data_IF_856053761712
#
_entry.id   IF_856053761712
#
_cell.length_a   1.000
_cell.length_b   1.000
_cell.length_c   1.000
_cell.angle_alpha   90.00
_cell.angle_beta   90.00
_cell.angle_gamma   90.00
#
_symmetry.space_group_name_H-M   'P 1'
#
loop_
_entity.id
_entity.type
_entity.pdbx_description
1 polymer ?
#
# COMPACT_ATOMS: atom_id res chain seq x y z
N UNK A 1 9.89 -7.15 -16.79
CA UNK A 1 9.70 -6.47 -15.26
C UNK A 1 8.91 -7.74 -14.42
N UNK A 2 9.54 -8.13 -13.12
CA UNK A 2 8.69 -9.13 -12.17
C UNK A 2 8.35 -8.17 -11.37
N UNK A 3 7.89 -6.87 -10.75
CA UNK A 3 8.04 -6.38 -9.38
C UNK A 3 6.90 -7.28 -8.06
N UNK A 4 6.80 -8.43 -9.23
CA UNK A 4 5.65 -9.43 -8.02
C UNK A 4 6.46 -10.66 -7.20
N UNK A 5 7.13 -10.55 -7.46
CA UNK A 5 8.19 -11.87 -6.34
C UNK A 5 8.30 -11.37 -4.90
N UNK A 6 7.51 -10.18 -4.55
CA UNK A 6 7.70 -9.88 -3.03
C UNK A 6 6.08 -9.87 -3.03
N UNK A 7 5.09 -9.59 -3.58
CA UNK A 7 3.59 -10.08 -3.38
C UNK A 7 3.31 -11.65 -3.35
N UNK A 8 3.87 -12.22 -4.24
CA UNK A 8 3.74 -13.88 -3.95
C UNK A 8 3.94 -14.28 -2.74
N UNK A 9 5.03 -13.25 -1.53
CA UNK A 9 5.23 -14.24 -0.24
C UNK A 9 4.03 -13.69 0.77
N UNK A 10 2.80 -12.40 -0.08
CA UNK A 10 2.09 -12.54 1.10
C UNK A 10 1.10 -13.47 0.70
N UNK A 11 0.47 -13.82 0.34
CA UNK A 11 -0.01 -15.40 -0.36
C UNK A 11 0.54 -16.50 1.25
N UNK A 12 1.72 -17.03 0.52
CA UNK A 12 2.69 -17.92 1.14
C UNK A 12 2.53 -17.26 2.70
N UNK A 13 2.43 -16.22 3.73
CA UNK A 13 2.12 -16.32 4.83
C UNK A 13 0.34 -16.13 5.15
N UNK A 14 -0.07 -16.48 4.76
CA UNK A 14 -1.46 -16.60 5.12
C UNK A 14 -2.13 -18.10 4.96
N UNK A 15 -1.59 -19.33 4.72
CA UNK A 15 -2.38 -20.12 4.47
C UNK A 15 -3.56 -20.08 3.98
N UNK A 16 -3.87 -19.13 2.69
CA UNK A 16 -5.33 -19.07 2.11
C UNK A 16 -5.46 -19.98 1.45
N UNK A 17 -6.78 -20.77 1.64
CA UNK A 17 -7.24 -21.85 0.81
C UNK A 17 -7.43 -20.77 -0.80
N UNK A 18 -7.06 -21.41 -1.77
CA UNK A 18 -6.96 -20.26 -3.01
C UNK A 18 -8.52 -20.95 -3.40
N UNK A 19 -9.02 -21.63 -3.44
CA UNK A 19 -10.79 -22.15 -3.83
C UNK A 19 -11.65 -21.09 -3.23
N UNK A 20 -11.07 -20.74 -2.05
CA UNK A 20 -12.26 -19.15 -1.55
C UNK A 20 -11.36 -17.78 -1.57
N UNK A 21 -10.21 -17.75 -2.46
CA UNK A 21 -9.46 -16.48 -2.78
C UNK A 21 -9.96 -15.92 -3.93
N UNK A 22 -10.61 -14.61 -4.11
CA UNK A 22 -11.02 -13.81 -5.48
C UNK A 22 -9.20 -12.77 -5.28
N UNK A 23 -8.87 -13.08 -6.45
CA UNK A 23 -8.12 -11.85 -6.98
C UNK A 23 -8.56 -11.12 -7.93
N UNK A 24 -7.99 -9.60 -7.57
CA UNK A 24 -8.62 -8.64 -7.98
C UNK A 24 -7.36 -7.18 -8.67
N UNK A 25 -8.08 -6.11 -8.72
CA UNK A 25 -7.07 -5.09 -8.53
C UNK A 25 -8.22 -3.91 -8.79
N UNK A 26 -7.49 -2.52 -8.57
CA UNK A 26 -8.24 -1.11 -8.75
C UNK A 26 -7.53 -0.66 -10.04
N UNK A 27 -8.35 -0.34 -11.33
CA UNK A 27 -8.34 0.21 -12.25
C UNK A 27 -7.41 1.41 -12.11
N UNK A 28 -7.03 2.32 -12.94
CA UNK A 28 -6.06 1.11 -14.33
C UNK A 28 -4.77 0.72 -13.79
N UNK A 29 -3.74 1.64 -13.10
CA UNK A 29 -2.71 1.72 -12.95
C UNK A 29 -1.79 0.39 -11.82
N UNK A 30 -2.89 -0.25 -11.30
CA UNK A 30 -2.35 -1.58 -10.47
C UNK A 30 -2.37 -2.66 -11.96
N UNK A 31 -3.16 -2.69 -12.64
CA UNK A 31 -2.99 -3.94 -13.89
C UNK A 31 -2.29 -4.63 -14.05
N UNK A 32 -0.82 -3.73 -14.26
CA UNK A 32 0.06 -4.62 -14.54
C UNK A 32 0.83 -5.16 -13.36
N UNK A 33 0.51 -4.65 -12.02
CA UNK A 33 1.29 -5.51 -11.00
C UNK A 33 0.17 -6.29 -10.66
N UNK A 34 -1.07 -6.49 -10.94
CA UNK A 34 -1.78 -7.31 -10.49
C UNK A 34 -1.49 -8.56 -11.50
N UNK A 35 -1.15 -9.18 -12.53
CA UNK A 35 -0.93 -9.87 -13.55
C UNK A 35 0.49 -9.94 -13.18
N UNK A 36 1.72 -9.50 -12.55
CA UNK A 36 2.60 -10.12 -11.93
C UNK A 36 2.60 -10.99 -10.55
N UNK A 37 1.43 -10.34 -10.11
CA UNK A 37 0.96 -11.34 -8.81
C UNK A 37 0.70 -12.39 -9.08
N UNK A 38 -0.51 -12.57 -9.90
CA UNK A 38 -1.08 -13.77 -10.57
C UNK A 38 0.00 -14.71 -11.18
N UNK A 39 1.13 -14.63 -11.57
CA UNK A 39 2.08 -15.36 -12.00
C UNK A 39 3.03 -15.75 -10.86
N UNK A 40 3.27 -15.38 -9.81
CA UNK A 40 4.01 -15.46 -9.10
C UNK A 40 2.96 -16.37 -8.31
N UNK A 41 1.36 -15.97 -8.19
CA UNK A 41 0.65 -17.40 -7.58
C UNK A 41 0.58 -18.11 -8.14
N UNK A 42 0.68 -18.40 -9.57
CA UNK A 42 0.55 -19.38 -10.56
C UNK A 42 1.81 -20.01 -9.79
N UNK A 43 3.18 -19.95 -10.64
CA UNK A 43 4.41 -20.11 -9.79
C UNK A 43 4.58 -21.11 -8.53
N UNK A 44 3.60 -20.53 -7.55
CA UNK A 44 3.54 -21.01 -6.26
C UNK A 44 2.58 -22.00 -6.35
N UNK A 45 1.38 -22.13 -6.70
CA UNK A 45 0.83 -22.89 -6.81
C UNK A 45 1.01 -24.72 -7.75
N UNK A 46 1.83 -24.50 -8.76
CA UNK A 46 2.72 -25.45 -10.06
C UNK A 46 3.66 -26.04 -8.62
N UNK A 47 4.52 -25.41 -8.17
CA UNK A 47 5.26 -25.95 -6.73
C UNK A 47 4.70 -26.89 -6.14
N UNK A 48 3.63 -26.57 -5.44
CA UNK A 48 2.81 -26.81 -4.24
C UNK A 48 2.32 -28.34 -5.14
N UNK A 49 1.67 -28.21 -6.55
CA UNK A 49 1.12 -29.42 -6.86
C UNK A 49 2.05 -30.36 -7.16
N UNK A 50 3.23 -30.29 -7.80
CA UNK A 50 4.70 -31.13 -8.12
C UNK A 50 4.97 -31.54 -6.93
N UNK A 51 5.11 -30.56 -5.77
CA UNK A 51 5.41 -31.28 -4.28
C UNK A 51 4.40 -32.51 -3.86
N UNK A 52 3.09 -31.99 -4.09
CA UNK A 52 2.45 -33.06 -3.44
C UNK A 52 1.93 -34.56 -4.20
N UNK A 53 1.83 -34.25 -5.73
CA UNK A 53 2.37 -35.37 -6.54
C UNK A 53 3.46 -36.35 -6.22
N UNK A 54 4.32 -35.70 -6.19
CA UNK A 54 6.17 -36.23 -6.24
C UNK A 54 5.67 -36.99 -4.71
N UNK A 55 4.91 -36.20 -3.94
CA UNK A 55 5.28 -36.83 -2.61
C UNK A 55 4.30 -37.91 -1.38
N UNK A 56 3.19 -38.44 -2.30
CA UNK A 56 2.28 -39.64 -2.89
C UNK A 56 2.58 -39.94 -3.48
N UNK A 57 2.70 -41.50 -3.01
CA UNK A 57 2.76 -42.67 -3.74
C UNK A 57 1.54 -43.34 -4.13
N UNK A 58 1.03 -43.78 -5.31
CA UNK A 58 -0.04 -44.24 -5.62
C UNK A 58 -1.04 -43.59 -5.72
N UNK A 59 -0.96 -42.43 -6.84
CA UNK A 59 -2.30 -41.77 -6.51
C UNK A 59 -3.25 -41.70 -8.09
N UNK A 60 -4.08 -42.05 -7.68
CA UNK A 60 -4.86 -42.32 -9.05
C UNK A 60 -5.26 -40.86 -10.15
N UNK A 61 -5.45 -41.72 -11.38
CA UNK A 61 -5.17 -40.32 -12.18
C UNK A 61 -6.52 -39.36 -11.78
N UNK A 62 -7.85 -39.97 -11.46
CA UNK A 62 -8.53 -38.49 -11.05
C UNK A 62 -7.74 -37.62 -10.28
N UNK A 63 -7.77 -38.01 -9.64
CA UNK A 63 -6.65 -37.71 -7.82
C UNK A 63 -5.53 -36.24 -8.54
N UNK A 64 -4.77 -36.98 -9.78
CA UNK A 64 -3.64 -36.01 -9.95
C UNK A 64 -4.73 -34.70 -11.15
N UNK A 65 -6.04 -35.28 -11.45
CA UNK A 65 -6.60 -34.46 -12.84
C UNK A 65 -7.13 -33.17 -11.90
N UNK A 66 -7.90 -33.68 -10.95
CA UNK A 66 -8.26 -32.86 -9.76
C UNK A 66 -6.85 -31.69 -9.41
N UNK A 67 -6.04 -32.36 -8.69
CA UNK A 67 -4.47 -31.41 -7.94
C UNK A 67 -4.17 -30.55 -9.20
N UNK A 68 -4.15 -30.84 -10.44
CA UNK A 68 -3.71 -30.45 -11.82
C UNK A 68 -4.82 -28.93 -11.94
N UNK A 69 -6.26 -29.15 -11.50
CA UNK A 69 -7.17 -28.49 -11.83
C UNK A 69 -7.28 -27.10 -10.91
N UNK A 70 -6.55 -26.82 -10.04
CA UNK A 70 -6.37 -26.18 -9.20
C UNK A 70 -6.04 -24.66 -9.94
N UNK A 71 -6.58 -23.60 -9.52
CA UNK A 71 -6.41 -22.35 -10.16
C UNK A 71 -6.58 -21.02 -9.41
N UNK A 72 -6.59 -19.84 -9.32
CA UNK A 72 -6.36 -19.00 -8.74
C UNK A 72 -7.80 -18.17 -9.67
N UNK A 73 -8.78 -17.85 -8.67
CA UNK A 73 -9.97 -17.44 -8.87
C UNK A 73 -9.70 -15.54 -9.02
N UNK A 74 -9.85 -15.44 -10.70
CA UNK A 74 -9.45 -13.67 -11.27
C UNK A 74 -10.79 -13.37 -11.47
N UNK A 75 -11.25 -12.36 -10.86
CA UNK A 75 -12.71 -11.68 -10.92
C UNK A 75 -12.35 -9.98 -11.32
N UNK A 76 -12.70 -9.43 -12.33
CA UNK A 76 -12.89 -8.17 -12.22
C UNK A 76 -14.13 -7.34 -11.30
N UNK A 77 -13.54 -7.10 -10.03
CA UNK A 77 -14.47 -6.56 -9.21
C UNK A 77 -14.90 -5.01 -9.40
N UNK A 78 -13.85 -4.34 -9.76
CA UNK A 78 -13.77 -2.43 -10.22
C UNK A 78 -13.87 -2.45 -11.58
N UNK A 79 -14.87 -2.03 -12.17
CA UNK A 79 -14.52 -1.16 -13.29
C UNK A 79 -14.72 0.78 -12.82
N UNK A 80 -13.44 1.08 -13.71
CA UNK A 80 -13.39 2.67 -13.50
C UNK A 80 -14.32 3.17 -14.81
N UNK A 81 -15.55 3.92 -14.61
CA UNK A 81 -15.63 5.30 -15.47
C UNK A 81 -14.43 5.86 -16.08
N UNK A 82 -14.67 5.78 -17.15
CA UNK A 82 -13.45 6.80 -17.93
C UNK A 82 -13.86 8.18 -18.22
N UNK A 83 -15.19 8.35 -17.94
CA UNK A 83 -15.16 9.76 -17.79
C UNK A 83 -15.26 10.89 -16.13
N UNK A 84 -14.75 10.26 -15.40
CA UNK A 84 -14.37 10.70 -14.15
C UNK A 84 -13.26 10.76 -13.81
N UNK A 85 -12.37 11.88 -13.74
CA UNK A 85 -11.09 12.04 -13.57
C UNK A 85 -11.62 12.74 -12.52
N UNK A 86 -11.02 12.17 -11.75
CA UNK A 86 -10.88 12.58 -10.32
C UNK A 86 -9.88 13.38 -9.66
N UNK A 87 -8.85 13.69 -10.77
CA UNK A 87 -7.57 14.86 -10.17
C UNK A 87 -8.09 15.91 -10.22
N UNK A 88 -8.66 16.59 -11.10
CA UNK A 88 -9.06 18.04 -11.61
C UNK A 88 -10.17 19.00 -10.95
N UNK A 89 -10.58 18.01 -9.89
CA UNK A 89 -11.56 18.68 -9.04
C UNK A 89 -11.31 19.05 -7.49
N UNK A 90 -11.38 20.62 -7.33
CA UNK A 90 -11.01 21.35 -5.74
C UNK A 90 -11.46 20.54 -4.73
N UNK A 91 -10.73 20.47 -3.21
CA UNK A 91 -11.03 19.22 -2.54
C UNK A 91 -12.03 19.05 -2.02
N UNK A 92 -12.92 19.93 -1.87
CA UNK A 92 -14.36 19.91 -1.67
C UNK A 92 -15.46 19.13 -2.43
N UNK A 93 -15.10 18.94 -3.54
CA UNK A 93 -16.18 18.13 -4.53
C UNK A 93 -15.28 16.92 -4.75
N UNK A 94 -14.17 16.58 -4.36
CA UNK A 94 -13.71 15.03 -4.71
C UNK A 94 -14.51 14.64 -4.08
N UNK A 95 -15.02 14.69 -2.54
CA UNK A 95 -15.51 13.43 -1.54
C UNK A 95 -16.99 12.67 -2.58
N UNK A 96 -17.93 13.21 -2.60
CA UNK A 96 -18.92 13.37 -3.79
C UNK A 96 -18.24 12.05 -4.98
N UNK A 97 -17.47 12.81 -5.33
CA UNK A 97 -16.98 12.10 -7.02
C UNK A 97 -16.69 10.82 -6.92
N UNK A 98 -15.95 10.87 -6.06
CA UNK A 98 -14.90 9.30 -5.62
C UNK A 98 -16.15 7.96 -5.39
N UNK A 99 -17.51 8.13 -4.82
CA UNK A 99 -18.66 7.22 -4.43
C UNK A 99 -18.87 6.39 -5.67
N UNK A 100 -18.84 7.47 -7.10
CA UNK A 100 -19.27 7.14 -8.31
C UNK A 100 -18.31 6.94 -9.09
N UNK A 101 -17.23 6.90 -8.55
CA UNK A 101 -16.00 6.19 -9.90
C UNK A 101 -15.86 5.07 -10.13
N UNK A 102 -16.67 4.40 -9.63
CA UNK A 102 -15.98 2.89 -9.62
C UNK A 102 -17.54 2.22 -9.65
N UNK A 103 -17.79 1.10 -10.38
CA UNK A 103 -18.81 -0.03 -10.72
C UNK A 103 -18.26 -1.09 -9.99
N UNK A 104 -18.92 -1.82 -9.75
CA UNK A 104 -18.72 -3.23 -9.07
C UNK A 104 -19.42 -4.55 -9.46
N UNK A 105 -19.14 -5.41 -10.07
CA UNK A 105 -19.67 -6.51 -10.32
C UNK A 105 -20.15 -7.49 -9.25
N UNK A 106 -21.20 -7.72 -9.09
CA UNK A 106 -21.81 -8.61 -8.14
C UNK A 106 -22.04 -9.69 -8.47
N UNK A 107 -22.15 -11.48 -7.19
CA UNK A 107 -22.46 -12.06 -7.59
C UNK A 107 -21.34 -13.28 -7.83
N UNK A 108 -19.89 -12.38 -7.85
CA UNK A 108 -18.63 -13.03 -7.96
C UNK A 108 -17.81 -13.43 -6.86
N UNK A 109 -18.14 -12.74 -5.73
CA UNK A 109 -17.80 -12.89 -4.38
C UNK A 109 -18.55 -13.66 -3.15
N UNK A 110 -18.11 -14.49 -2.78
CA UNK A 110 -19.45 -15.08 -1.80
C UNK A 110 -18.68 -14.55 -0.10
N UNK A 111 -19.38 -14.87 0.80
CA UNK A 111 -19.27 -14.67 1.94
C UNK A 111 -18.24 -15.17 3.12
N UNK A 112 -17.70 -16.24 2.45
CA UNK A 112 -16.75 -17.52 3.03
C UNK A 112 -15.52 -16.99 2.34
N UNK A 113 -15.64 -16.32 1.31
CA UNK A 113 -14.12 -15.92 0.37
C UNK A 113 -13.99 -14.76 1.25
N UNK A 114 -12.15 -15.22 0.65
CA UNK A 114 -10.81 -13.70 0.94
C UNK A 114 -10.73 -13.23 -0.22
N UNK A 115 -11.18 -11.62 0.05
CA UNK A 115 -11.15 -10.72 -1.27
C UNK A 115 -9.59 -10.31 -1.49
N UNK A 116 -8.61 -10.38 -2.44
CA UNK A 116 -7.70 -9.62 -2.37
C UNK A 116 -7.57 -8.72 -3.53
N UNK A 117 -6.99 -7.33 -3.19
CA UNK A 117 -7.65 -6.46 -4.28
C UNK A 117 -6.06 -5.88 -4.53
N UNK A 118 -5.34 -5.65 -5.39
CA UNK A 118 -4.26 -5.09 -5.58
C UNK A 118 -4.64 -3.55 -5.56
N UNK A 119 -3.71 -2.38 -5.41
CA UNK A 119 -3.70 -1.22 -5.73
C UNK A 119 -2.21 -0.56 -6.35
N UNK A 120 -2.05 0.65 -6.98
CA UNK A 120 -0.85 0.74 -7.29
C UNK A 120 0.23 1.45 -6.52
N UNK A 121 -0.70 2.15 -5.35
CA UNK A 121 0.03 2.97 -4.24
C UNK A 121 -1.01 3.04 -3.08
N UNK A 122 -0.82 3.56 -1.91
CA UNK A 122 -0.96 3.88 -1.13
C UNK A 122 -0.71 5.52 -0.33
N UNK A 123 -1.11 6.45 -1.08
CA UNK A 123 -0.84 7.93 -0.75
C UNK A 123 -1.07 8.59 0.79
N UNK A 124 -2.31 8.85 0.44
CA UNK A 124 -3.47 9.34 1.22
C UNK A 124 -4.19 8.25 2.45
N UNK A 125 -4.49 7.62 1.54
CA UNK A 125 -5.46 6.38 1.84
C UNK A 125 -7.16 7.18 2.05
N UNK A 126 -7.36 8.10 1.67
CA UNK A 126 -8.55 8.67 1.32
C UNK A 126 -9.44 8.04 0.18
N UNK A 127 -9.08 7.41 -0.49
CA UNK A 127 -9.82 7.07 -1.96
C UNK A 127 -9.95 5.80 -1.24
N UNK A 128 -8.82 5.60 -0.86
CA UNK A 128 -9.57 3.85 -0.28
C UNK A 128 -10.27 3.52 0.88
N UNK A 129 -10.14 4.27 1.95
CA UNK A 129 -11.18 4.61 3.22
C UNK A 129 -12.56 4.73 2.72
N UNK A 130 -12.80 6.03 1.85
CA UNK A 130 -14.02 6.39 1.88
C UNK A 130 -15.08 6.16 0.81
N UNK A 131 -13.80 5.62 -0.40
CA UNK A 131 -14.73 4.68 -1.48
C UNK A 131 -14.67 3.51 -1.51
N UNK A 132 -13.28 2.92 -1.75
CA UNK A 132 -12.79 1.36 -2.13
C UNK A 132 -13.37 0.56 -0.91
N UNK A 133 -13.23 0.74 0.38
CA UNK A 133 -13.60 -0.48 1.34
C UNK A 133 -14.62 0.34 1.21
N UNK A 134 -15.57 1.05 1.55
CA UNK A 134 -16.79 0.55 1.56
C UNK A 134 -17.14 0.06 0.37
N UNK A 135 -16.71 0.24 -0.86
CA UNK A 135 -17.56 -0.24 -1.94
C UNK A 135 -17.07 -1.73 -1.61
N UNK A 136 -16.06 -2.36 -1.43
CA UNK A 136 -15.73 -3.76 -1.36
C UNK A 136 -16.23 -4.54 -0.34
N UNK A 137 -16.59 -4.02 1.15
CA UNK A 137 -17.95 -4.43 1.89
C UNK A 137 -19.14 -4.84 1.37
N UNK A 138 -19.48 -4.03 0.71
CA UNK A 138 -21.06 -4.02 0.15
C UNK A 138 -21.29 -5.36 -0.78
N UNK A 139 -20.06 -6.15 -0.80
CA UNK A 139 -19.44 -7.88 -1.64
C UNK A 139 -19.78 -8.90 -0.37
N UNK A 140 -20.08 -8.21 0.62
CA UNK A 140 -19.87 -9.04 1.59
C UNK A 140 -18.85 -10.63 1.87
N UNK A 141 -17.45 -10.13 1.41
CA UNK A 141 -16.33 -11.34 1.86
C UNK A 141 -16.43 -11.05 2.99
N UNK A 142 -15.75 -12.31 3.31
CA UNK A 142 -15.24 -12.89 4.74
C UNK A 142 -14.32 -11.71 5.13
N UNK A 143 -13.20 -11.94 4.30
CA UNK A 143 -11.81 -11.06 4.82
C UNK A 143 -11.62 -9.92 3.30
N UNK A 144 -10.81 -8.92 3.59
CA UNK A 144 -10.52 -8.01 2.55
C UNK A 144 -9.18 -7.83 2.96
N UNK A 145 -8.13 -7.59 1.84
CA UNK A 145 -6.91 -8.00 1.66
C UNK A 145 -6.95 -6.97 0.41
N UNK A 146 -6.02 -5.65 0.98
CA UNK A 146 -5.45 -4.56 -0.34
C UNK A 146 -4.22 -4.63 -0.09
N UNK A 147 -3.58 -4.85 -1.27
CA UNK A 147 -2.25 -4.98 -1.30
C UNK A 147 -1.86 -4.15 -2.23
N UNK A 148 -0.75 -3.18 -1.27
CA UNK A 148 -0.18 -1.83 -2.37
C UNK A 148 0.97 -2.38 -3.32
N UNK A 149 1.34 -2.17 -4.44
CA UNK A 149 2.47 -2.40 -5.16
C UNK A 149 3.27 -1.63 -4.73
N UNK A 150 3.28 -0.48 -4.25
CA UNK A 150 4.45 0.24 -3.95
C UNK A 150 4.83 -0.09 -2.17
N UNK A 151 6.33 -0.07 -1.89
CA UNK A 151 6.39 0.35 -0.40
C UNK A 151 5.65 1.64 -0.12
N UNK A 152 5.54 1.35 1.70
CA UNK A 152 4.98 3.09 2.33
C UNK A 152 5.38 4.22 1.73
N UNK A 153 4.79 5.26 1.48
CA UNK A 153 4.89 6.52 0.96
C UNK A 153 4.94 7.04 2.46
N UNK A 154 6.83 7.60 2.91
CA UNK A 154 7.08 8.05 3.62
C UNK A 154 7.26 9.39 3.82
N UNK A 155 7.92 9.82 2.85
CA UNK A 155 8.18 11.42 2.60
C UNK A 155 7.90 12.04 1.54
N UNK A 156 7.82 13.17 1.66
CA UNK A 156 7.72 14.07 0.29
C UNK A 156 7.77 14.03 -0.74
N UNK A 157 7.03 14.18 -2.24
CA UNK A 157 8.15 14.51 -3.23
C UNK A 157 8.74 15.84 -3.24
N UNK A 158 9.85 15.60 -3.99
CA UNK A 158 10.83 16.71 -3.74
C UNK A 158 11.05 17.76 -5.43
N UNK A 159 10.19 16.39 -6.72
CA UNK A 159 10.27 17.36 -7.61
C UNK A 159 8.80 17.77 -8.34
N UNK A 160 7.84 17.32 -7.53
CA UNK A 160 6.60 17.16 -7.97
C UNK A 160 5.60 18.05 -7.17
N UNK A 161 4.37 18.23 -7.85
CA UNK A 161 3.74 19.01 -7.38
C UNK A 161 2.28 18.44 -6.04
N UNK A 162 2.10 17.07 -6.26
CA UNK A 162 1.64 15.81 -5.87
C UNK A 162 2.54 15.55 -4.83
N UNK A 163 1.99 15.01 -3.11
CA UNK A 163 2.51 14.99 -1.93
C UNK A 163 3.64 15.80 -1.61
N UNK A 164 3.05 16.85 -1.48
CA UNK A 164 4.04 18.11 -1.00
C UNK A 164 3.70 17.80 0.76
N UNK A 165 2.73 17.62 1.12
CA UNK A 165 2.33 17.99 2.88
C UNK A 165 2.87 16.69 3.24
N UNK A 166 3.44 16.32 4.74
CA UNK A 166 3.68 14.86 5.46
C UNK A 166 2.26 15.00 5.89
N UNK A 167 1.24 15.75 6.29
CA UNK A 167 -0.01 15.52 7.06
C UNK A 167 -1.15 14.78 5.75
N UNK A 168 -0.45 14.70 5.03
CA UNK A 168 -1.55 13.58 3.89
C UNK A 168 -1.19 12.61 3.78
N UNK A 169 0.02 11.94 4.12
CA UNK A 169 0.65 10.93 4.37
C UNK A 169 -0.13 10.26 4.64
N UNK A 170 -0.65 8.74 4.73
CA UNK A 170 -1.12 7.98 5.76
C UNK A 170 -0.18 7.51 6.47
N UNK A 171 1.08 6.99 6.15
CA UNK A 171 2.33 6.50 6.69
C UNK A 171 3.06 7.62 7.73
N UNK A 172 2.56 8.73 7.61
CA UNK A 172 2.96 9.67 8.43
C UNK A 172 2.08 9.88 9.32
N UNK A 173 0.67 9.93 9.09
CA UNK A 173 -0.28 9.75 10.26
C UNK A 173 -0.13 8.65 10.98
N UNK A 174 0.02 7.94 10.44
CA UNK A 174 0.13 6.29 11.16
C UNK A 174 1.39 6.31 12.26
N UNK A 175 2.48 6.43 11.70
CA UNK A 175 4.12 6.88 12.26
C UNK A 175 3.50 8.09 13.64
N UNK A 176 2.50 8.69 13.81
CA UNK A 176 2.00 10.25 14.59
C UNK A 176 1.46 9.43 15.80
N UNK A 177 -0.02 8.37 15.38
CA UNK A 177 -0.38 7.62 16.09
C UNK A 177 0.76 7.02 17.04
N UNK A 178 1.23 6.18 16.19
CA UNK A 178 2.17 5.19 17.00
C UNK A 178 3.06 5.70 18.14
N UNK A 179 3.87 7.11 17.84
CA UNK A 179 4.62 7.55 18.82
C UNK A 179 3.17 8.09 20.34
N UNK A 180 2.07 8.65 19.43
CA UNK A 180 1.08 8.54 20.84
C UNK A 180 1.05 7.89 21.39
N UNK A 181 0.65 6.05 20.86
CA UNK A 181 0.30 5.28 21.59
C UNK A 181 1.31 4.88 22.74
N UNK A 182 2.72 5.19 22.27
CA UNK A 182 3.81 4.83 23.22
C UNK A 182 4.46 6.11 24.27
N UNK A 183 3.24 7.01 24.22
CA UNK A 183 4.06 8.18 24.91
C UNK A 183 4.88 8.91 24.76
N UNK A 184 5.33 8.99 23.34
CA UNK A 184 7.04 9.73 22.68
C UNK A 184 6.83 10.69 22.04
N UNK A 185 5.76 11.93 22.36
CA UNK A 185 4.87 12.81 21.50
C UNK A 185 6.14 13.95 21.51
N UNK A 186 7.05 14.06 22.57
CA UNK A 186 8.19 14.94 22.90
C UNK A 186 9.11 14.85 21.58
N UNK A 187 9.51 13.14 20.90
CA UNK A 187 10.25 13.23 19.61
C UNK A 187 9.42 13.97 18.67
N UNK A 188 8.38 14.73 18.36
CA UNK A 188 8.30 15.12 17.22
C UNK A 188 8.47 17.21 17.43
N UNK A 189 8.65 16.92 18.71
CA UNK A 189 9.05 18.76 19.39
C UNK A 189 10.77 18.68 18.75
N UNK A 190 11.65 17.44 19.32
CA UNK A 190 12.69 17.30 19.09
C UNK A 190 12.95 17.35 17.94
N UNK A 191 12.23 16.57 16.92
CA UNK A 191 12.75 16.76 15.49
C UNK A 191 12.15 18.02 14.49
N UNK A 192 11.15 18.91 15.32
CA UNK A 192 10.62 20.53 14.94
C UNK A 192 12.10 20.93 14.84
N UNK A 193 12.76 20.86 16.19
CA UNK A 193 13.89 21.78 16.70
C UNK A 193 15.30 21.52 15.79
N UNK A 194 15.56 20.23 15.70
CA UNK A 194 16.41 19.82 14.83
C UNK A 194 16.07 20.37 13.23
N UNK A 195 14.55 20.00 12.55
CA UNK A 195 14.42 20.34 11.30
C UNK A 195 14.72 21.67 10.94
N UNK A 196 14.36 22.45 11.87
CA UNK A 196 14.14 24.12 12.14
C UNK A 196 15.76 24.69 11.93
N UNK A 197 17.01 24.44 12.58
CA UNK A 197 17.98 24.52 13.27
C UNK A 197 18.97 24.11 11.85
N UNK A 198 18.49 23.30 11.33
CA UNK A 198 19.08 22.75 10.01
C UNK A 198 18.64 23.24 8.92
N UNK A 199 17.60 24.11 8.72
CA UNK A 199 17.32 25.25 7.41
C UNK A 199 18.06 26.16 7.22
N UNK A 200 19.14 26.31 8.15
CA UNK A 200 19.80 27.64 8.44
C UNK A 200 21.15 27.22 7.69
N UNK A 201 21.39 25.63 7.53
CA UNK A 201 22.63 25.16 6.89
C UNK A 201 22.83 25.77 5.60
N UNK A 202 23.82 25.40 5.07
CA UNK A 202 24.17 25.16 3.46
C UNK A 202 23.55 23.47 2.76
N UNK A 203 22.59 23.63 2.02
CA UNK A 203 21.98 22.31 1.67
C UNK A 203 23.16 21.15 1.19
N UNK A 204 24.45 21.44 1.11
CA UNK A 204 25.09 20.21 0.56
C UNK A 204 25.42 20.04 1.96
N UNK A 205 25.49 20.40 3.19
CA UNK A 205 24.99 19.59 4.57
C UNK A 205 23.62 19.32 5.08
N UNK A 206 23.04 19.15 4.42
CA UNK A 206 21.76 19.24 4.97
C UNK A 206 21.29 17.76 5.13
N UNK A 207 20.84 17.01 6.25
CA UNK A 207 20.19 16.14 6.81
C UNK A 207 18.53 15.91 6.91
N UNK A 208 18.21 14.82 6.60
CA UNK A 208 16.95 14.57 6.57
C UNK A 208 17.01 14.02 8.11
N UNK A 209 15.75 14.90 9.29
CA UNK A 209 15.73 14.49 10.54
C UNK A 209 14.33 14.29 10.73
N UNK A 210 13.29 13.85 9.59
CA UNK A 210 12.21 13.51 9.56
C UNK A 210 11.87 11.80 9.73
N UNK A 211 13.37 11.31 9.53
CA UNK A 211 13.50 9.57 9.10
C UNK A 211 13.45 9.08 10.72
N UNK A 212 13.68 10.13 12.24
CA UNK A 212 14.03 9.76 13.30
C UNK A 212 12.27 9.65 13.76
N UNK A 213 11.25 9.81 13.45
CA UNK A 213 9.80 9.70 13.42
C UNK A 213 9.61 7.81 12.88
N UNK A 214 10.57 7.96 12.14
CA UNK A 214 10.13 6.01 11.66
C UNK A 214 10.72 4.94 11.95
N UNK A 215 11.85 5.36 12.21
CA UNK A 215 13.20 4.74 12.88
C UNK A 215 12.39 3.69 14.24
N UNK A 216 11.69 4.18 14.50
CA UNK A 216 11.14 3.43 15.84
C UNK A 216 10.62 1.93 15.74
N UNK A 217 9.73 2.67 14.55
CA UNK A 217 8.84 1.17 13.95
C UNK A 217 9.22 0.75 12.89
N UNK A 218 8.98 -1.13 12.74
CA UNK A 218 8.90 -1.86 12.07
C UNK A 218 8.15 -1.42 10.77
N UNK A 219 8.52 -1.76 9.49
CA UNK A 219 7.15 -1.46 8.44
C UNK A 219 6.00 -2.14 9.01
N UNK A 220 6.40 -3.44 9.56
CA UNK A 220 4.92 -4.15 10.01
C UNK A 220 3.53 -3.00 10.64
N UNK A 221 4.77 -3.02 11.53
CA UNK A 221 4.21 -1.91 12.90
C UNK A 221 3.05 -0.67 12.08
N UNK A 222 3.96 0.09 11.29
CA UNK A 222 3.02 0.94 10.19
C UNK A 222 1.47 0.72 9.62
N UNK A 223 2.25 -0.09 8.72
CA UNK A 223 1.46 -1.18 8.38
C UNK A 223 0.38 -1.59 9.21
N UNK A 224 0.28 -1.66 9.91
CA UNK A 224 -0.88 -2.63 11.05
C UNK A 224 -1.77 -1.07 11.51
N UNK A 225 -0.47 -0.04 11.89
CA UNK A 225 -1.51 0.90 12.27
C UNK A 225 -1.99 1.93 10.99
N UNK A 226 -1.75 2.16 9.91
CA UNK A 226 -2.62 2.03 8.63
C UNK A 226 -4.24 1.38 8.50
N UNK A 227 -3.47 0.09 8.39
CA UNK A 227 -4.98 -0.56 8.88
C UNK A 227 -5.96 -0.53 9.39
N UNK A 228 -5.50 0.31 10.84
CA UNK A 228 -6.59 0.43 11.76
C UNK A 228 -7.10 1.40 11.66
N UNK A 229 -6.22 2.84 10.94
CA UNK A 229 -6.78 4.24 10.60
C UNK A 229 -7.76 4.16 9.58
N UNK A 230 -7.65 3.13 8.28
CA UNK A 230 -8.68 3.07 7.10
C UNK A 230 -8.94 2.62 7.50
N UNK A 231 -9.63 1.30 8.01
CA UNK A 231 -10.64 0.53 8.20
C UNK A 231 -11.50 0.97 9.42
N UNK A 232 -11.21 1.57 10.01
CA UNK A 232 -11.83 1.71 11.25
C UNK A 232 -13.39 1.99 11.02
N UNK A 233 -13.87 2.44 10.22
CA UNK A 233 -15.63 2.29 9.92
C UNK A 233 -16.16 1.01 10.06
N UNK A 234 -15.09 0.05 9.51
CA UNK A 234 -15.24 -1.69 8.58
C UNK A 234 -15.54 -2.43 10.55
N UNK A 235 -16.06 -1.96 11.43
CA UNK A 235 -15.62 -2.37 12.61
C UNK A 235 -16.01 -4.09 12.84
N UNK A 236 -16.77 -4.69 12.26
CA UNK A 236 -17.46 -6.08 11.54
C UNK A 236 -16.09 -7.05 10.49
N UNK A 237 -15.42 -6.09 9.99
CA UNK A 237 -15.15 -7.11 8.64
C UNK A 237 -13.24 -6.97 8.90
N UNK A 238 -12.79 -7.81 9.08
CA UNK A 238 -11.71 -8.58 8.81
C UNK A 238 -10.83 -8.13 7.71
N UNK A 239 -10.11 -6.78 7.83
CA UNK A 239 -9.64 -6.30 6.69
C UNK A 239 -7.89 -6.24 6.91
N UNK A 240 -7.23 -6.14 5.97
CA UNK A 240 -5.73 -6.36 5.78
C UNK A 240 -4.84 -5.45 4.50
N UNK A 241 -4.26 -4.34 5.26
CA UNK A 241 -3.43 -3.78 4.20
C UNK A 241 -1.80 -4.35 4.18
N UNK A 242 -1.16 -4.80 3.09
CA UNK A 242 -0.31 -5.19 2.78
C UNK A 242 0.73 -4.37 1.90
N UNK A 243 1.86 -3.98 2.13
CA UNK A 243 2.81 -2.60 1.24
C UNK A 243 3.88 -4.07 0.27
N UNK A 244 4.41 -3.52 -0.52
CA UNK A 244 5.67 -4.25 -0.93
C UNK A 244 6.65 -3.72 0.04
N UNK A 245 7.25 -4.89 0.08
CA UNK A 245 8.92 -4.48 1.02
C UNK A 245 10.21 -3.47 -0.08
N UNK A 246 10.78 -2.52 0.09
CA UNK A 246 11.69 -1.84 0.02
C UNK A 246 12.90 -3.00 -0.73
N UNK A 247 13.17 -4.10 -0.28
CA UNK A 247 14.37 -4.91 -0.67
C UNK A 247 13.64 -5.59 -1.61
N UNK A 248 12.46 -6.26 -1.94
CA UNK A 248 12.18 -6.83 -3.02
C UNK A 248 11.63 -5.85 -4.09
N UNK A 249 11.19 -4.47 -4.05
CA UNK A 249 11.18 -3.44 -4.88
C UNK A 249 12.46 -3.49 -5.60
N UNK A 250 13.48 -3.37 -4.92
CA UNK A 250 15.04 -3.40 -5.32
C UNK A 250 15.51 -4.43 -6.71
N UNK A 251 15.01 -5.54 -5.77
CA UNK A 251 15.12 -6.87 -6.66
C UNK A 251 14.20 -6.66 -7.87
N UNK A 252 13.11 -6.45 -7.56
CA UNK A 252 12.53 -6.15 -9.37
C UNK A 252 13.13 -5.13 -10.22
N UNK A 253 13.19 -4.13 -9.48
CA UNK A 253 13.77 -2.90 -10.05
C UNK A 253 15.66 -3.00 -10.16
N UNK A 254 16.49 -3.74 -10.34
CA UNK A 254 17.75 -3.22 -9.84
C UNK A 254 18.22 -2.54 -10.53
N UNK A 255 18.02 -1.89 -11.78
CA UNK A 255 18.48 -0.76 -12.33
C UNK A 255 18.12 0.69 -12.07
N UNK A 256 16.99 1.16 -10.84
CA UNK A 256 16.09 1.86 -11.10
C UNK A 256 16.61 2.07 -9.21
N UNK A 257 17.07 3.70 -8.85
CA UNK A 257 17.67 3.62 -7.38
C UNK A 257 17.04 4.59 -6.90
N UNK A 258 15.32 5.02 -7.80
CA UNK A 258 14.49 6.08 -6.93
C UNK A 258 13.91 5.50 -5.37
N UNK A 259 14.43 5.83 -4.58
CA UNK A 259 13.39 5.22 -3.58
C UNK A 259 13.22 6.03 -2.61
N UNK A 260 13.33 7.34 -2.53
CA UNK A 260 13.28 7.97 -2.02
C UNK A 260 12.03 8.71 -1.36
N UNK A 261 11.02 8.40 -1.79
CA UNK A 261 9.56 8.34 -1.19
C UNK A 261 9.59 7.46 0.06
N UNK A 262 9.70 6.39 -0.47
CA UNK A 262 9.72 4.67 0.85
C UNK A 262 11.35 5.21 1.74
N UNK A 263 12.71 5.68 1.87
CA UNK A 263 14.07 5.43 2.84
C UNK A 263 14.37 6.90 2.85
N UNK A 264 13.65 8.10 2.43
CA UNK A 264 14.15 9.11 2.66
C UNK A 264 15.09 9.75 2.61
N UNK A 265 15.99 8.75 1.59
CA UNK A 265 17.23 8.71 1.34
C UNK A 265 17.32 9.66 -0.49
N UNK A 266 17.20 11.14 -0.12
CA UNK A 266 16.79 12.31 -1.39
C UNK A 266 18.34 11.97 -2.30
N UNK A 267 18.65 11.92 -3.40
CA UNK A 267 19.29 11.92 -4.32
C UNK A 267 20.20 12.89 -4.33
N UNK A 268 19.18 14.33 -3.58
CA UNK A 268 19.94 15.56 -3.86
C UNK A 268 20.05 16.55 -2.75
N UNK A 269 20.62 17.02 -2.20
CA UNK A 269 20.73 17.82 -0.25
C UNK A 269 19.70 19.02 -0.85
N UNK A 270 18.90 19.24 -1.96
CA UNK A 270 17.68 20.15 -2.04
C UNK A 270 16.57 19.36 -1.19
N UNK A 271 16.16 17.69 -1.78
CA UNK A 271 15.41 16.63 -0.72
C UNK A 271 15.36 16.75 0.21
N UNK A 272 16.58 17.11 0.92
CA UNK A 272 16.53 17.11 2.10
C UNK A 272 15.99 18.29 3.16
N UNK A 273 16.01 19.49 2.04
CA UNK A 273 15.32 20.87 2.54
C UNK A 273 13.76 20.58 2.48
N UNK A 274 13.37 20.00 1.38
CA UNK A 274 12.10 20.04 1.18
C UNK A 274 11.62 19.32 2.50
N UNK A 275 11.78 18.64 3.07
CA UNK A 275 11.30 16.87 3.66
C UNK A 275 11.96 17.82 5.03
N UNK A 276 12.47 18.52 5.68
CA UNK A 276 12.93 19.41 6.93
C UNK A 276 11.83 20.21 6.70
N UNK A 277 11.66 21.17 5.30
CA UNK A 277 10.56 22.41 5.83
C UNK A 277 9.24 21.92 5.65
N UNK A 278 8.96 20.62 4.98
CA UNK A 278 7.47 19.89 5.19
C UNK A 278 6.86 19.68 6.48
N UNK A 279 8.20 18.93 7.29
CA UNK A 279 8.01 19.30 8.83
C UNK A 279 7.75 20.32 9.42
N UNK A 280 8.48 21.29 9.23
CA UNK A 280 8.15 22.77 10.19
C UNK A 280 7.20 22.90 9.44
N UNK A 281 6.90 22.69 7.93
CA UNK A 281 5.24 23.59 8.09
C UNK A 281 4.31 22.72 8.75
N UNK A 282 4.24 21.46 8.56
CA UNK A 282 3.67 20.41 9.53
C UNK A 282 3.30 20.89 11.21
N UNK A 283 4.63 21.28 11.65
CA UNK A 283 4.34 21.39 13.14
C UNK A 283 3.82 22.74 13.27
N UNK A 284 3.92 23.98 12.18
CA UNK A 284 3.33 24.94 12.65
C UNK A 284 2.09 25.39 12.18
N UNK A 285 1.76 24.33 11.80
CA UNK A 285 0.18 24.62 10.97
C UNK A 285 0.33 25.10 9.82
N UNK A 286 1.57 25.31 8.77
CA UNK A 286 1.33 26.17 7.68
C UNK A 286 1.24 24.73 6.93
N UNK A 287 -0.06 25.55 5.72
CA UNK A 287 -0.23 24.95 4.41
C UNK A 287 0.31 24.99 3.80
N UNK A 288 1.89 26.15 3.04
CA UNK A 288 2.79 26.28 2.49
C UNK A 288 2.97 25.41 1.78
N UNK A 289 3.34 24.89 0.40
CA UNK A 289 4.43 23.93 -0.13
C UNK A 289 5.98 23.62 0.26
N UNK A 290 6.34 23.22 0.44
CA UNK A 290 7.60 22.70 0.87
C UNK A 290 8.89 23.06 0.13
N UNK A 291 8.78 23.71 -1.18
CA UNK A 291 9.24 24.22 -2.63
C UNK A 291 8.86 25.15 -3.20
#
# INVERSE_FOLDING_TARGET
>A
IRPSRGLGDVYKRQNYNIGKTVFSYIPNTAETSFYGMIESVEEYLNSRKSEEIIGKKGLSEDKIKEILSVRPRIEKIAVKDVKLRTFITEDDSRDDLVEHVYDITYGVVNKNDTLVIIDDSIVRGTTLKKSILKMLDRLDPKKIVIVSSAPQIRYPDCYGIDMANLESLVAFNAALELLKDRGMNSLIKEVYEKCKSELELEDSKMKNHVKAIYDLFSAQEISDKITELLSSHLEKRDVKIIFQSIENLHRACPNSTGDWYFTGNYPTPGGNRVVNTAFVNFFEGNKKRAY
#
